data_IF_951723330202
#
_entry.id   IF_951723330202
#
_cell.length_a   1.000
_cell.length_b   1.000
_cell.length_c   1.000
_cell.angle_alpha   90.00
_cell.angle_beta   90.00
_cell.angle_gamma   90.00
#
_symmetry.space_group_name_H-M   'P 1'
#
loop_
_entity.id
_entity.type
_entity.pdbx_description
1 polymer ?
#
# COMPACT_ATOMS: atom_id res chain seq x y z
N UNK A 1 -61.04 -3.74 -33.49
CA UNK A 1 -59.90 -4.19 -34.49
C UNK A 1 -58.78 -3.39 -34.43
N UNK A 2 -59.27 -1.93 -34.10
CA UNK A 2 -58.17 -0.74 -34.61
C UNK A 2 -57.44 -0.98 -33.05
N UNK A 3 -57.70 -1.53 -32.43
CA UNK A 3 -57.21 -0.91 -30.57
C UNK A 3 -56.01 -1.43 -30.33
N UNK A 4 -55.86 -2.49 -31.51
CA UNK A 4 -54.89 -3.23 -30.51
C UNK A 4 -53.42 -2.61 -31.00
N UNK A 5 -53.38 -2.12 -31.91
CA UNK A 5 -52.11 -1.27 -32.52
C UNK A 5 -51.47 -0.79 -31.30
N UNK A 6 -52.13 -0.10 -30.83
CA UNK A 6 -51.95 0.86 -30.02
C UNK A 6 -50.85 0.48 -28.83
N UNK A 7 -50.81 -0.59 -27.84
CA UNK A 7 -50.41 -1.10 -27.51
C UNK A 7 -48.44 -0.99 -28.02
N UNK A 8 -47.76 -0.99 -29.52
CA UNK A 8 -47.13 -1.53 -29.53
C UNK A 8 -46.01 -0.20 -28.88
N UNK A 9 -46.30 0.40 -29.30
CA UNK A 9 -45.48 2.08 -28.93
C UNK A 9 -44.60 1.57 -27.88
N UNK A 10 -45.39 1.46 -26.65
CA UNK A 10 -44.94 1.74 -25.65
C UNK A 10 -43.85 0.62 -25.24
N UNK A 11 -43.94 -0.36 -25.31
CA UNK A 11 -43.66 -1.48 -25.39
C UNK A 11 -41.85 -1.06 -25.34
N UNK A 12 -41.77 -0.09 -26.30
CA UNK A 12 -39.94 -0.03 -26.91
C UNK A 12 -39.41 1.06 -25.69
N UNK A 13 -39.97 1.98 -25.50
CA UNK A 13 -39.01 2.89 -24.74
C UNK A 13 -38.76 2.38 -23.29
N UNK A 14 -39.25 2.03 -22.96
CA UNK A 14 -38.87 1.59 -21.21
C UNK A 14 -37.37 1.08 -21.83
N UNK A 15 -37.35 0.32 -22.89
CA UNK A 15 -36.27 -0.45 -23.07
C UNK A 15 -35.08 0.13 -23.17
N UNK A 16 -34.82 1.13 -23.38
CA UNK A 16 -33.58 2.13 -23.26
C UNK A 16 -33.32 2.65 -21.82
N UNK A 17 -34.37 2.88 -21.22
CA UNK A 17 -34.15 3.23 -20.07
C UNK A 17 -33.06 2.70 -19.40
N UNK A 18 -33.38 1.37 -19.48
CA UNK A 18 -32.51 0.56 -18.80
C UNK A 18 -31.33 0.61 -18.72
N UNK A 19 -30.74 0.86 -19.88
CA UNK A 19 -29.32 0.45 -20.14
C UNK A 19 -28.17 1.78 -19.73
N UNK A 20 -29.13 2.64 -19.78
CA UNK A 20 -28.31 4.04 -19.45
C UNK A 20 -27.83 4.18 -17.74
N UNK A 21 -28.62 3.72 -17.17
CA UNK A 21 -28.53 3.76 -15.34
C UNK A 21 -27.01 2.81 -15.34
N UNK A 22 -26.94 1.63 -15.38
CA UNK A 22 -25.97 1.11 -15.21
C UNK A 22 -24.79 1.78 -15.50
N UNK A 23 -24.47 2.16 -17.07
CA UNK A 23 -23.20 2.54 -17.71
C UNK A 23 -23.02 3.62 -16.97
N UNK A 24 -23.31 4.42 -16.45
CA UNK A 24 -22.92 5.75 -15.85
C UNK A 24 -21.71 5.34 -14.55
N UNK A 25 -22.29 4.10 -13.37
CA UNK A 25 -21.98 3.99 -12.52
C UNK A 25 -20.73 3.49 -12.72
N UNK A 26 -20.01 3.00 -13.76
CA UNK A 26 -19.06 2.74 -13.90
C UNK A 26 -17.53 3.69 -14.43
N UNK A 27 -18.62 4.67 -15.30
CA UNK A 27 -17.18 5.86 -15.26
C UNK A 27 -16.94 6.25 -14.08
N UNK A 28 -17.49 6.35 -12.70
CA UNK A 28 -17.41 6.97 -11.88
C UNK A 28 -15.83 6.25 -11.29
N UNK A 29 -16.16 5.16 -11.08
CA UNK A 29 -14.79 3.59 -10.52
C UNK A 29 -13.35 4.08 -11.48
N UNK A 30 -13.53 4.53 -12.49
CA UNK A 30 -12.32 4.90 -13.10
C UNK A 30 -11.83 6.11 -12.70
N UNK A 31 -12.67 6.89 -12.37
CA UNK A 31 -11.84 8.56 -12.10
C UNK A 31 -11.38 8.44 -10.67
N UNK A 32 -12.10 7.38 -9.43
CA UNK A 32 -11.40 6.98 -8.19
C UNK A 32 -10.12 6.58 -8.49
N UNK A 33 -10.28 5.75 -9.46
CA UNK A 33 -8.58 5.05 -9.92
C UNK A 33 -7.54 6.09 -10.23
N UNK A 34 -7.74 6.71 -11.03
CA UNK A 34 -6.81 7.60 -11.35
C UNK A 34 -6.63 9.19 -10.60
N UNK A 35 -7.37 9.35 -9.49
CA UNK A 35 -7.10 10.08 -8.40
C UNK A 35 -6.04 9.74 -7.68
N UNK A 36 -6.06 8.25 -7.44
CA UNK A 36 -5.06 7.59 -6.29
C UNK A 36 -3.92 7.06 -6.99
N UNK A 37 -3.63 7.35 -8.12
CA UNK A 37 -2.11 7.29 -8.79
C UNK A 37 -1.82 8.66 -8.96
N UNK A 38 -2.59 9.74 -8.85
CA UNK A 38 -1.81 10.77 -8.73
C UNK A 38 -1.06 11.38 -7.33
N UNK A 39 -1.80 10.26 -6.31
CA UNK A 39 -1.21 10.80 -5.19
C UNK A 39 0.10 10.01 -4.90
N UNK A 40 0.55 9.22 -5.36
CA UNK A 40 1.79 8.44 -5.26
C UNK A 40 2.75 8.99 -6.16
N UNK A 41 2.23 9.93 -6.82
CA UNK A 41 3.50 10.83 -7.53
C UNK A 41 4.32 11.71 -6.77
N UNK A 42 3.60 12.23 -5.47
CA UNK A 42 4.58 13.10 -4.35
C UNK A 42 4.86 12.23 -3.46
N UNK A 43 4.82 10.74 -3.49
CA UNK A 43 5.76 10.12 -2.09
C UNK A 43 7.47 9.74 -2.70
N UNK A 44 7.90 9.73 -1.18
CA UNK A 44 9.26 9.29 -1.82
C UNK A 44 9.72 7.83 -1.96
N UNK A 45 10.97 7.39 -2.15
CA UNK A 45 10.90 6.02 -2.05
C UNK A 45 10.44 5.31 -0.87
N UNK A 46 10.23 4.24 -1.08
CA UNK A 46 9.22 3.10 -0.16
C UNK A 46 10.62 1.96 0.68
N UNK A 47 9.86 2.00 1.66
CA UNK A 47 11.33 0.88 1.97
C UNK A 47 10.36 -0.54 2.26
N UNK A 48 11.34 -1.59 2.29
CA UNK A 48 11.08 -3.31 2.36
C UNK A 48 12.00 -3.82 2.76
N UNK A 49 11.91 -4.87 3.34
CA UNK A 49 13.14 -5.63 3.91
C UNK A 49 12.35 -7.26 4.61
N UNK A 50 12.86 -7.81 5.37
CA UNK A 50 13.13 -8.89 5.73
C UNK A 50 13.85 -9.03 7.15
N UNK A 51 12.68 -9.49 7.69
CA UNK A 51 13.32 -10.25 9.57
C UNK A 51 13.64 -11.40 9.50
N UNK A 52 14.50 -11.47 9.98
CA UNK A 52 15.06 -13.29 9.91
C UNK A 52 15.77 -13.34 11.67
N UNK A 53 15.91 -14.06 12.23
CA UNK A 53 16.89 -14.64 13.48
C UNK A 53 17.77 -14.87 13.39
N UNK A 54 18.91 -15.10 14.34
CA UNK A 54 20.03 -15.38 14.20
C UNK A 54 20.44 -16.82 13.96
N UNK A 55 19.14 -17.79 13.52
CA UNK A 55 19.36 -19.41 13.12
C UNK A 55 19.05 -18.90 11.80
N UNK A 56 18.95 -17.93 11.13
CA UNK A 56 17.76 -17.85 9.63
C UNK A 56 16.98 -18.16 8.84
N UNK A 57 16.11 -18.29 10.61
CA UNK A 57 14.55 -18.32 9.70
C UNK A 57 13.65 -17.53 9.79
N UNK A 58 13.03 -17.09 9.06
CA UNK A 58 12.25 -15.52 8.91
C UNK A 58 11.15 -15.51 10.48
N UNK A 59 10.91 -14.07 10.61
CA UNK A 59 10.47 -13.82 11.81
C UNK A 59 9.09 -13.28 11.50
N UNK A 60 7.72 -13.95 11.71
CA UNK A 60 6.25 -13.48 10.80
C UNK A 60 6.03 -12.31 12.24
N UNK A 61 5.53 -11.31 12.04
CA UNK A 61 5.09 -10.59 12.83
C UNK A 61 5.68 -10.03 13.84
N UNK A 62 6.96 -9.42 12.96
CA UNK A 62 7.89 -8.51 13.94
C UNK A 62 7.55 -7.37 13.53
N UNK A 63 7.43 -6.28 14.63
CA UNK A 63 7.06 -4.97 14.78
C UNK A 63 8.26 -3.86 13.93
N UNK A 64 7.76 -3.84 12.81
CA UNK A 64 8.89 -2.40 12.05
C UNK A 64 8.43 -1.31 12.24
N UNK A 65 9.53 -0.18 12.47
CA UNK A 65 9.22 1.30 13.02
C UNK A 65 9.77 1.91 12.27
N UNK A 66 9.04 2.88 11.42
CA UNK A 66 9.73 3.93 10.96
C UNK A 66 9.66 5.54 11.73
N UNK A 67 10.81 5.91 12.35
CA UNK A 67 10.75 7.03 12.65
C UNK A 67 11.23 8.30 12.21
N UNK A 68 10.68 9.27 11.83
CA UNK A 68 11.02 10.67 11.24
C UNK A 68 11.48 11.30 12.12
N UNK A 69 12.82 11.80 12.37
CA UNK A 69 13.46 12.45 13.35
C UNK A 69 12.97 14.13 12.97
N UNK A 70 12.84 14.43 11.67
CA UNK A 70 12.57 16.27 11.90
C UNK A 70 11.19 16.53 12.10
N UNK A 71 10.30 15.28 12.33
CA UNK A 71 8.55 15.94 12.63
C UNK A 71 8.14 15.10 13.92
N UNK A 72 9.22 14.21 14.44
CA UNK A 72 9.00 13.56 15.66
C UNK A 72 7.78 12.36 15.64
N UNK A 73 7.80 11.62 14.40
CA UNK A 73 6.14 11.26 14.08
C UNK A 73 7.48 9.46 13.91
N UNK A 74 5.97 8.78 14.01
CA UNK A 74 6.70 7.44 13.01
C UNK A 74 5.42 6.35 12.75
N UNK A 75 5.62 5.50 12.11
CA UNK A 75 4.97 4.59 11.19
C UNK A 75 5.08 3.11 11.25
N UNK A 76 4.63 1.82 11.78
CA UNK A 76 4.66 1.04 12.32
C UNK A 76 4.14 0.17 11.06
N UNK A 77 4.71 -1.39 10.63
CA UNK A 77 3.88 -2.23 9.79
C UNK A 77 4.75 -3.44 10.55
N UNK A 78 4.06 -4.28 10.10
CA UNK A 78 4.56 -5.65 10.94
C UNK A 78 4.59 -6.74 9.23
N UNK A 79 5.68 -7.49 9.72
CA UNK A 79 5.88 -8.53 8.57
C UNK A 79 5.15 -9.88 8.30
N UNK A 80 5.09 -10.41 7.19
CA UNK A 80 4.42 -11.41 6.80
C UNK A 80 4.83 -12.63 7.83
N UNK A 81 4.15 -13.77 6.90
CA UNK A 81 4.19 -15.21 7.18
C UNK A 81 5.95 -15.54 6.99
N UNK A 82 6.46 -14.87 6.00
CA UNK A 82 7.77 -14.87 5.25
C UNK A 82 8.67 -14.06 5.62
N UNK A 83 8.44 -13.11 7.08
CA UNK A 83 9.21 -12.14 7.67
C UNK A 83 9.58 -11.19 6.58
N UNK A 84 8.64 -10.64 5.72
CA UNK A 84 9.06 -9.26 5.06
C UNK A 84 8.16 -8.44 5.29
N UNK A 85 7.93 -7.08 4.80
CA UNK A 85 7.71 -6.23 4.97
C UNK A 85 7.83 -4.78 4.41
N UNK A 86 7.13 -3.95 4.10
CA UNK A 86 6.46 -3.23 3.24
C UNK A 86 6.20 -1.78 3.95
N UNK A 87 6.53 -0.35 3.78
CA UNK A 87 6.14 0.91 4.40
C UNK A 87 6.00 1.58 3.21
N UNK A 88 5.33 2.56 2.53
CA UNK A 88 4.86 3.47 1.65
C UNK A 88 6.18 4.64 1.77
N UNK A 89 6.29 5.16 0.69
CA UNK A 89 7.43 6.25 0.93
C UNK A 89 6.59 7.29 1.81
N UNK A 90 7.26 8.01 2.03
CA UNK A 90 6.68 9.00 2.80
C UNK A 90 7.05 10.52 1.74
N UNK A 91 6.54 11.81 2.40
CA UNK A 91 6.61 13.30 1.67
C UNK A 91 7.90 12.75 0.44
N UNK A 92 8.15 13.45 -0.60
CA UNK A 92 8.65 13.92 -0.93
C UNK A 92 9.91 15.25 -0.04
N UNK A 93 9.48 15.77 0.42
CA UNK A 93 10.46 16.19 1.10
C UNK A 93 10.87 16.42 2.32
N UNK A 94 10.42 14.52 2.65
CA UNK A 94 11.22 14.12 3.80
C UNK A 94 12.39 13.75 3.56
N UNK A 95 13.74 14.09 3.63
CA UNK A 95 15.22 13.48 3.15
C UNK A 95 15.04 11.86 3.80
N UNK A 96 15.16 11.14 2.75
CA UNK A 96 15.56 9.58 3.99
C UNK A 96 16.26 9.29 4.52
N UNK A 97 16.86 10.20 4.63
CA UNK A 97 17.99 10.30 5.86
C UNK A 97 17.65 10.13 7.12
N UNK A 98 16.81 11.21 7.03
CA UNK A 98 16.01 11.36 8.58
C UNK A 98 14.97 10.60 8.69
N UNK A 99 14.81 9.17 8.04
CA UNK A 99 14.63 7.91 8.21
C UNK A 99 14.80 6.97 9.20
N UNK A 100 14.72 6.33 10.32
CA UNK A 100 15.21 5.54 10.81
C UNK A 100 14.39 4.41 10.62
N UNK A 101 14.85 3.00 10.28
CA UNK A 101 14.13 2.31 10.67
C UNK A 101 14.42 0.93 11.95
N UNK A 102 13.80 0.65 12.47
CA UNK A 102 14.07 -0.33 13.63
C UNK A 102 13.14 -1.48 13.64
N UNK A 103 13.67 -3.01 14.15
CA UNK A 103 12.69 -3.73 14.15
C UNK A 103 12.45 -4.86 15.49
N UNK A 104 11.01 -4.85 15.71
CA UNK A 104 11.30 -5.36 17.59
C UNK A 104 10.00 -6.89 17.27
N UNK A 105 10.42 -7.42 18.78
CA UNK A 105 9.41 -8.74 18.37
C UNK A 105 9.50 -9.17 19.91
N UNK A 106 8.23 -9.31 20.62
CA UNK A 106 8.06 -9.51 22.30
C UNK A 106 9.21 -10.78 22.21
N UNK A 107 10.11 -11.06 22.96
CA UNK A 107 11.12 -12.12 23.17
C UNK A 107 12.02 -11.96 22.52
N UNK A 108 12.58 -10.91 21.29
CA UNK A 108 13.64 -11.02 20.49
C UNK A 108 14.48 -9.63 20.80
N UNK A 109 15.80 -9.57 21.14
CA UNK A 109 16.65 -8.45 20.93
C UNK A 109 16.83 -8.01 19.58
N UNK A 110 17.72 -6.75 18.90
CA UNK A 110 18.06 -6.74 17.90
C UNK A 110 19.43 -6.96 17.60
N UNK A 111 19.58 -7.64 16.60
CA UNK A 111 20.70 -8.37 16.64
C UNK A 111 21.79 -7.50 15.81
N UNK A 112 20.99 -7.09 14.01
CA UNK A 112 22.20 -6.45 13.45
C UNK A 112 21.05 -5.97 12.57
N UNK A 113 21.16 -4.71 11.58
CA UNK A 113 20.36 -4.27 11.09
C UNK A 113 21.20 -3.58 9.24
N UNK A 114 20.84 -3.91 8.47
CA UNK A 114 21.62 -3.69 7.50
C UNK A 114 20.63 -2.59 6.57
N UNK A 115 21.47 -1.83 5.88
CA UNK A 115 20.09 -0.80 5.22
C UNK A 115 21.28 -0.46 3.82
N UNK A 116 20.40 -0.60 2.53
CA UNK A 116 20.95 -0.78 1.32
C UNK A 116 19.63 0.67 0.42
N UNK A 117 20.19 2.03 0.47
CA UNK A 117 19.92 2.90 -0.73
C UNK A 117 19.66 2.51 -2.12
N UNK A 118 18.97 3.13 -2.49
CA UNK A 118 19.16 2.86 -3.81
C UNK A 118 19.75 4.25 -4.77
N UNK A 119 20.57 4.24 -5.39
CA UNK A 119 21.27 5.70 -5.84
C UNK A 119 20.33 6.06 -7.39
N UNK A 120 19.22 5.45 -6.97
CA UNK A 120 18.14 6.03 -8.27
C UNK A 120 17.21 6.20 -7.54
N UNK A 121 17.00 7.09 -6.43
CA UNK A 121 16.00 6.93 -5.27
C UNK A 121 14.89 6.08 -5.61
N UNK A 122 15.34 4.84 -6.23
CA UNK A 122 14.20 3.57 -6.12
C UNK A 122 13.78 3.39 -4.17
N UNK A 123 13.55 1.65 -4.12
CA UNK A 123 12.68 1.86 -2.87
C UNK A 123 14.20 1.33 -2.02
N UNK A 124 14.29 1.47 -0.59
CA UNK A 124 15.38 1.71 0.34
C UNK A 124 14.88 0.18 1.15
N UNK A 125 16.34 -0.69 0.81
CA UNK A 125 15.93 -2.43 1.83
C UNK A 125 16.63 -2.01 3.16
N UNK A 126 15.85 -2.01 3.97
CA UNK A 126 16.24 -2.39 5.52
C UNK A 126 15.98 -3.70 6.08
N UNK A 127 16.75 -4.50 6.55
CA UNK A 127 16.89 -5.98 6.90
C UNK A 127 16.89 -6.14 8.38
N UNK A 128 16.83 -7.07 9.38
CA UNK A 128 17.44 -7.25 10.16
C UNK A 128 17.06 -8.45 10.41
N UNK A 129 18.01 -8.65 11.95
CA UNK A 129 18.30 -9.88 12.57
C UNK A 129 18.20 -9.81 14.10
N UNK A 130 16.85 -10.61 14.57
CA UNK A 130 16.55 -10.40 16.10
C UNK A 130 16.99 -11.96 16.58
N UNK A 131 17.75 -11.89 17.45
CA UNK A 131 17.91 -12.43 18.48
C UNK A 131 17.44 -13.08 19.46
N UNK A 132 17.00 -14.12 20.29
CA UNK A 132 15.74 -14.42 21.11
C UNK A 132 16.68 -14.44 22.37
N UNK A 133 16.12 -14.03 23.07
CA UNK A 133 16.34 -13.39 24.56
C UNK A 133 16.58 -14.41 25.61
#
# INVERSE_FOLDING_TARGET
>A
MNAMFVRVGFATMFAFALTLGPSLAWANGKGFFEELEEDEEDTGPPYFGMVKDTSGKFVPDAIITASIKSMNSSVTARTDIQGHYRIPGFSKSIDPKEVDITCSKEGYKLANRTRRANPNNGPIEVSCTLAKE
#
